data_IF_943663158992
#
_entry.id   IF_943663158992
#
_cell.length_a   1.000
_cell.length_b   1.000
_cell.length_c   1.000
_cell.angle_alpha   90.00
_cell.angle_beta   90.00
_cell.angle_gamma   90.00
#
_symmetry.space_group_name_H-M   'P 1'
#
loop_
_entity.id
_entity.type
_entity.pdbx_description
1 polymer ?
#
# COMPACT_ATOMS: atom_id res chain seq x y z
N UNK A 1 3.52 -18.33 15.77
CA UNK A 1 2.84 -17.00 14.42
C UNK A 1 1.78 -16.33 15.12
N UNK A 2 1.95 -15.20 15.17
CA UNK A 2 0.94 -14.01 15.58
C UNK A 2 0.00 -13.86 14.52
N UNK A 3 -1.38 -14.47 14.98
CA UNK A 3 -2.54 -14.34 14.36
C UNK A 3 -2.80 -13.06 14.06
N UNK A 4 -2.73 -12.59 12.87
CA UNK A 4 -2.98 -11.35 12.52
C UNK A 4 -4.74 -11.28 11.75
N UNK A 5 -5.33 -10.33 12.11
CA UNK A 5 -6.78 -10.47 11.61
C UNK A 5 -6.67 -9.55 10.55
N UNK A 6 -6.38 -10.37 9.19
CA UNK A 6 -5.79 -9.44 7.88
C UNK A 6 -7.39 -9.98 6.63
N UNK A 7 -7.85 -8.79 6.44
CA UNK A 7 -8.57 -8.69 5.15
C UNK A 7 -8.04 -8.01 4.27
N UNK A 8 -8.89 -8.30 2.98
CA UNK A 8 -8.23 -7.10 1.57
C UNK A 8 -9.52 -5.71 2.35
N UNK A 9 -8.98 -4.88 1.35
CA UNK A 9 -9.09 -3.40 1.77
C UNK A 9 -9.52 -3.04 0.85
N UNK A 10 -10.72 -2.37 0.56
CA UNK A 10 -11.41 -1.72 -0.75
C UNK A 10 -11.48 0.21 0.09
N UNK A 11 -11.07 1.05 -0.61
CA UNK A 11 -11.55 2.48 -0.05
C UNK A 11 -12.72 2.30 -0.26
N UNK A 12 -13.47 2.90 1.05
CA UNK A 12 -15.01 3.40 0.94
C UNK A 12 -15.10 4.94 -0.27
N UNK A 13 -15.71 4.63 -1.32
CA UNK A 13 -16.08 5.97 -2.01
C UNK A 13 -16.60 7.51 -1.21
N UNK A 14 -16.99 7.40 0.08
CA UNK A 14 -17.20 8.68 0.73
C UNK A 14 -15.85 8.58 2.29
N UNK A 15 -15.71 9.34 3.02
CA UNK A 15 -14.81 10.14 1.61
C UNK A 15 -14.29 9.91 0.87
N UNK A 16 -14.70 10.75 -0.49
CA UNK A 16 -13.38 10.68 -1.67
C UNK A 16 -12.02 11.05 -1.31
N UNK A 17 -11.26 9.98 -1.52
CA UNK A 17 -9.87 10.00 -1.22
C UNK A 17 -9.27 11.48 -1.90
N UNK A 18 -9.56 11.63 -3.04
CA UNK A 18 -9.13 13.01 -3.88
C UNK A 18 -9.48 14.15 -3.58
N UNK A 19 -10.71 14.05 -2.50
CA UNK A 19 -11.23 15.15 -2.00
C UNK A 19 -10.78 15.28 -0.64
N UNK A 20 -10.27 14.04 0.28
CA UNK A 20 -9.35 14.50 1.58
C UNK A 20 -8.03 14.80 1.26
N UNK A 21 -7.99 14.46 -0.13
CA UNK A 21 -6.20 14.93 -0.35
C UNK A 21 -6.39 16.51 -0.60
N UNK A 22 -7.23 17.59 -1.51
CA UNK A 22 -6.91 18.49 -1.49
C UNK A 22 -7.18 19.52 0.13
N UNK A 23 -8.42 18.64 0.47
CA UNK A 23 -8.08 19.45 2.14
C UNK A 23 -7.20 19.11 2.87
N UNK A 24 -6.48 17.86 2.71
CA UNK A 24 -5.04 17.73 3.83
C UNK A 24 -4.09 18.75 3.30
N UNK A 25 -4.12 18.87 1.75
CA UNK A 25 -3.40 19.85 1.15
C UNK A 25 -3.34 21.29 1.59
N UNK A 26 -4.67 21.67 1.94
CA UNK A 26 -4.87 23.28 2.09
C UNK A 26 -4.38 23.30 3.53
N UNK A 27 -5.01 22.29 4.37
CA UNK A 27 -5.10 22.31 5.78
C UNK A 27 -3.12 22.54 6.27
N UNK A 28 -2.32 22.02 5.42
CA UNK A 28 -0.92 21.41 5.62
C UNK A 28 0.19 22.57 5.09
N UNK A 29 -1.00 23.60 4.19
CA UNK A 29 -0.54 24.77 3.34
C UNK A 29 0.48 24.29 1.97
N UNK A 30 0.43 22.88 1.68
CA UNK A 30 1.60 22.31 0.32
C UNK A 30 1.14 22.90 -0.63
N UNK A 31 1.85 23.58 -1.43
CA UNK A 31 2.05 25.10 -2.21
C UNK A 31 1.93 24.22 -3.58
N UNK A 32 2.03 23.05 -3.95
CA UNK A 32 1.84 22.25 -5.64
C UNK A 32 1.31 20.93 -5.10
N UNK A 33 0.54 20.02 -6.12
CA UNK A 33 0.10 18.38 -6.06
C UNK A 33 0.99 18.04 -6.58
N UNK A 34 1.88 16.93 -7.03
CA UNK A 34 2.85 16.20 -8.38
C UNK A 34 1.61 15.18 -8.55
N UNK A 35 1.39 14.61 -7.18
CA UNK A 35 0.78 13.53 -7.18
C UNK A 35 0.04 12.91 -6.37
N UNK A 36 -1.30 12.98 -5.81
CA UNK A 36 -2.19 12.17 -4.77
C UNK A 36 -2.85 11.04 -4.93
N UNK A 37 -3.39 10.43 -3.88
CA UNK A 37 -3.84 9.16 -3.91
C UNK A 37 -5.52 9.05 -4.56
N UNK A 38 -5.69 8.15 -5.58
CA UNK A 38 -7.08 8.36 -6.43
C UNK A 38 -8.01 6.70 -5.85
N UNK A 39 -9.34 7.20 -5.59
CA UNK A 39 -9.67 5.88 -5.54
C UNK A 39 -10.08 5.34 -7.39
N UNK A 40 -9.71 4.08 -7.47
CA UNK A 40 -9.91 3.12 -8.55
C UNK A 40 -10.49 1.83 -8.62
N UNK A 41 -11.61 1.29 -8.88
CA UNK A 41 -12.30 -0.20 -8.80
C UNK A 41 -11.44 -1.22 -8.10
N UNK A 42 -11.55 -1.00 -6.80
CA UNK A 42 -11.00 -1.88 -5.99
C UNK A 42 -9.84 -1.65 -4.83
N UNK A 43 -9.03 -0.34 -5.04
CA UNK A 43 -7.85 -0.30 -4.68
C UNK A 43 -7.33 1.32 -4.67
N UNK A 44 -6.31 2.07 -3.89
CA UNK A 44 -5.86 2.69 -4.43
C UNK A 44 -4.71 3.36 -5.40
N UNK A 45 -5.20 4.57 -6.42
CA UNK A 45 -4.38 4.69 -7.70
C UNK A 45 -2.74 5.44 -6.82
N UNK A 46 -2.04 5.32 -7.37
CA UNK A 46 -0.99 6.94 -7.55
C UNK A 46 0.00 7.53 -8.45
N UNK A 47 -0.15 8.10 -9.14
CA UNK A 47 -0.03 8.72 -10.50
C UNK A 47 -0.36 8.01 -11.52
N UNK A 48 0.95 7.65 -12.83
CA UNK A 48 0.51 6.82 -13.42
C UNK A 48 0.65 5.07 -13.22
N UNK A 49 0.68 5.27 -11.80
CA UNK A 49 0.77 3.49 -11.54
C UNK A 49 -0.65 2.69 -11.56
N UNK A 50 -0.33 1.35 -11.90
CA UNK A 50 -1.62 0.30 -11.66
C UNK A 50 -2.75 0.92 -10.18
N UNK A 51 -3.39 0.61 -10.12
CA UNK A 51 -4.49 0.73 -8.39
C UNK A 51 -3.67 -0.14 -8.02
N UNK A 52 -3.47 -0.28 -6.72
CA UNK A 52 -2.64 -1.10 -5.83
C UNK A 52 -3.89 -2.31 -5.17
N UNK A 53 -3.64 -3.14 -4.61
CA UNK A 53 -4.11 -4.43 -4.02
C UNK A 53 -3.78 -3.52 -2.26
N UNK A 54 -5.15 -3.38 -1.74
CA UNK A 54 -4.76 -3.09 -0.20
C UNK A 54 -5.25 -4.43 0.67
N UNK A 55 -4.00 -4.53 1.18
CA UNK A 55 -4.68 -5.56 2.71
C UNK A 55 -5.16 -4.56 4.14
N UNK A 56 -5.94 -4.85 5.05
CA UNK A 56 -5.94 -4.21 6.43
C UNK A 56 -5.21 -5.22 7.02
N UNK A 57 -4.36 -4.66 7.57
CA UNK A 57 -4.53 -5.50 9.22
C UNK A 57 -4.40 -4.60 10.41
N UNK A 58 -4.69 -5.65 11.85
CA UNK A 58 -5.01 -4.46 13.08
C UNK A 58 -3.19 -5.22 14.30
N UNK A 59 -2.28 -4.23 14.25
CA UNK A 59 -1.51 -4.57 14.84
C UNK A 59 -1.44 -3.69 16.71
N UNK A 60 -0.57 -3.99 17.72
CA UNK A 60 -1.27 -2.48 18.71
C UNK A 60 -1.92 -1.55 18.72
N UNK A 61 -3.44 -1.85 18.09
CA UNK A 61 -4.46 -1.31 18.35
C UNK A 61 -4.33 -0.33 17.18
N UNK A 62 -3.34 -0.37 16.03
CA UNK A 62 -3.31 0.55 14.79
C UNK A 62 -3.62 -0.24 13.96
N UNK A 63 -4.61 0.70 13.02
CA UNK A 63 -4.66 -0.13 11.61
C UNK A 63 -3.08 -0.16 10.64
N UNK A 64 -3.06 -1.08 9.71
CA UNK A 64 -1.82 -1.02 9.15
C UNK A 64 -2.57 -1.87 7.55
N UNK A 65 -1.96 -0.47 6.90
CA UNK A 65 -2.54 -0.57 5.43
C UNK A 65 -1.19 -1.20 4.52
N UNK A 66 -1.54 -2.53 3.96
CA UNK A 66 -0.27 -2.93 2.80
C UNK A 66 -0.84 -3.30 1.60
N UNK A 67 -0.01 -2.06 0.83
CA UNK A 67 -0.61 -2.24 -0.85
C UNK A 67 0.51 -2.76 -1.28
N UNK A 68 0.12 -3.56 -2.56
CA UNK A 68 0.37 -4.56 -3.20
C UNK A 68 0.46 -4.08 -4.53
N UNK A 69 1.24 -3.96 -5.47
CA UNK A 69 1.03 -4.15 -7.11
C UNK A 69 0.89 -5.23 -7.67
N UNK A 70 -0.54 -5.14 -8.55
CA UNK A 70 -1.05 -6.19 -8.76
C UNK A 70 -0.19 -7.07 -10.05
N UNK A 71 0.38 -6.21 -10.73
CA UNK A 71 1.72 -6.70 -11.34
C UNK A 71 2.41 -7.29 -10.88
N UNK A 72 3.46 -7.23 -9.85
CA UNK A 72 4.07 -7.87 -8.95
C UNK A 72 3.65 -9.36 -8.51
N UNK A 73 2.65 -8.90 -8.16
CA UNK A 73 1.96 -10.37 -7.23
C UNK A 73 1.56 -11.38 -8.23
N UNK A 74 1.03 -10.98 -9.52
CA UNK A 74 0.67 -11.58 -10.65
C UNK A 74 2.48 -12.69 -11.42
N UNK A 75 3.37 -11.23 -11.26
CA UNK A 75 4.67 -11.93 -11.68
C UNK A 75 5.41 -13.12 -10.82
N UNK A 76 4.80 -13.10 -9.37
CA UNK A 76 5.05 -14.11 -8.47
C UNK A 76 4.06 -15.69 -8.43
N UNK A 77 3.25 -15.50 -9.72
CA UNK A 77 2.46 -16.55 -9.89
C UNK A 77 2.54 -17.56 -10.92
N UNK A 78 3.06 -18.45 -10.85
CA UNK A 78 3.31 -19.46 -11.91
C UNK A 78 1.86 -19.38 -13.45
N UNK A 79 2.27 -18.86 -14.58
CA UNK A 79 1.59 -18.87 -15.80
C UNK A 79 1.14 -17.45 -15.83
N UNK A 80 1.25 -16.34 -14.77
CA UNK A 80 0.65 -15.33 -14.80
C UNK A 80 1.89 -14.12 -16.73
N UNK A 81 0.53 -14.10 -16.67
CA UNK A 81 1.55 -12.17 -18.61
C UNK A 81 1.78 -11.25 -17.38
N UNK A 82 3.20 -11.62 -17.40
CA UNK A 82 3.77 -9.92 -16.36
C UNK A 82 3.89 -9.20 -17.37
N UNK A 83 3.60 -7.35 -16.78
CA UNK A 83 3.94 -6.27 -17.42
C UNK A 83 4.99 -5.59 -16.37
N UNK A 84 5.98 -5.31 -16.53
CA UNK A 84 6.91 -4.67 -15.50
C UNK A 84 6.31 -3.12 -15.10
N UNK A 85 6.76 -2.80 -13.49
CA UNK A 85 6.44 -1.67 -13.35
C UNK A 85 7.58 -0.71 -14.03
N UNK A 86 7.50 0.45 -14.08
CA UNK A 86 8.58 1.69 -13.92
C UNK A 86 9.97 1.36 -13.46
N UNK A 87 10.97 1.19 -13.71
CA UNK A 87 12.15 1.18 -12.96
C UNK A 87 12.41 2.11 -11.97
N UNK A 88 12.59 2.04 -10.68
CA UNK A 88 12.36 2.74 -9.58
C UNK A 88 11.30 3.02 -8.76
N UNK A 89 10.10 2.36 -9.58
CA UNK A 89 8.99 3.22 -8.93
C UNK A 89 8.43 2.91 -7.60
N UNK A 90 9.03 2.29 -6.61
CA UNK A 90 8.83 2.37 -5.57
C UNK A 90 9.60 3.53 -4.62
N UNK A 91 10.55 3.82 -5.25
CA UNK A 91 11.23 4.79 -4.57
C UNK A 91 11.45 5.92 -5.19
N UNK A 92 10.49 6.33 -6.39
CA UNK A 92 9.72 7.56 -6.66
C UNK A 92 8.61 8.01 -6.16
N UNK A 93 7.85 6.75 -5.20
CA UNK A 93 6.89 7.27 -4.91
C UNK A 93 6.67 8.10 -3.97
N UNK A 94 6.12 9.47 -3.66
CA UNK A 94 5.36 10.59 -2.41
C UNK A 94 4.70 9.45 -1.77
N UNK A 95 5.69 8.97 -0.91
CA UNK A 95 4.99 8.06 0.43
C UNK A 95 4.20 9.36 1.78
N UNK A 96 4.95 10.43 1.74
CA UNK A 96 4.05 11.03 2.56
C UNK A 96 2.72 11.68 1.87
N UNK A 97 2.81 12.24 0.59
CA UNK A 97 1.53 12.16 -0.04
C UNK A 97 0.79 11.26 -0.01
N UNK A 98 0.35 10.06 -0.25
CA UNK A 98 0.26 8.89 -0.09
C UNK A 98 -0.18 8.84 1.16
N UNK A 99 0.20 8.84 2.45
CA UNK A 99 -0.40 8.63 3.66
C UNK A 99 -1.40 10.23 4.26
N UNK A 100 -0.70 11.05 3.88
CA UNK A 100 -1.57 12.21 4.09
C UNK A 100 -3.01 11.80 4.55
N UNK A 101 -3.80 12.44 3.34
CA UNK A 101 -5.11 11.83 3.07
C UNK A 101 -5.53 10.99 3.94
N UNK A 102 -4.86 9.56 4.08
CA UNK A 102 -5.64 8.53 4.94
C UNK A 102 -5.44 8.67 6.27
N UNK A 103 -4.29 9.46 6.63
CA UNK A 103 -4.62 10.00 8.57
C UNK A 103 -6.16 10.72 8.40
N UNK A 104 -6.59 11.59 8.10
CA UNK A 104 -7.93 11.82 7.79
C UNK A 104 -9.34 11.48 7.41
N UNK A 105 -8.33 10.03 6.77
CA UNK A 105 -9.85 8.70 6.47
C UNK A 105 -10.54 8.50 7.84
N UNK A 106 -11.81 8.79 8.11
CA UNK A 106 -12.75 8.11 9.20
C UNK A 106 -12.00 6.44 9.44
N UNK A 107 -12.81 5.75 8.50
CA UNK A 107 -12.56 4.41 8.40
C UNK A 107 -10.80 3.69 8.77
N UNK A 108 -10.21 4.30 8.71
CA UNK A 108 -8.78 4.39 8.94
C UNK A 108 -7.86 5.50 9.44
N UNK A 109 -8.36 6.34 10.60
CA UNK A 109 -7.43 7.19 11.08
C UNK A 109 -6.62 7.08 11.72
N UNK A 110 -5.44 7.62 11.60
CA UNK A 110 -3.97 6.93 12.29
C UNK A 110 -3.81 5.94 11.32
N UNK A 111 -3.81 5.60 10.63
CA UNK A 111 -2.84 4.16 9.62
C UNK A 111 -1.60 4.22 9.57
N UNK A 112 -0.72 3.28 10.04
CA UNK A 112 0.52 2.87 9.32
C UNK A 112 0.37 2.72 7.70
N UNK A 113 1.19 3.19 6.81
CA UNK A 113 1.33 2.79 5.64
C UNK A 113 2.41 2.05 4.64
N UNK A 114 1.87 0.26 4.38
CA UNK A 114 3.53 -0.35 4.20
C UNK A 114 3.33 -0.53 2.31
N UNK A 115 4.31 0.04 1.40
CA UNK A 115 3.54 -0.35 0.32
C UNK A 115 5.23 -1.07 -0.17
N UNK A 116 5.20 -2.77 -0.60
CA UNK A 116 5.73 -3.72 -0.94
C UNK A 116 6.01 -3.48 -2.29
N UNK A 117 7.08 -3.13 -2.63
CA UNK A 117 7.64 -4.59 -4.17
C UNK A 117 8.32 -5.45 -4.20
N UNK A 118 7.88 -6.78 -4.66
CA UNK A 118 8.00 -7.87 -4.72
C UNK A 118 8.97 -8.56 -5.46
N UNK A 119 10.17 -9.43 -5.70
CA UNK A 119 11.15 -9.79 -6.46
C UNK A 119 10.53 -11.09 -6.32
N UNK A 120 10.44 -11.89 -7.78
CA UNK A 120 10.41 -13.08 -8.23
C UNK A 120 11.19 -14.11 -7.74
N UNK A 121 12.16 -13.59 -6.98
CA UNK A 121 13.20 -14.65 -5.65
C UNK A 121 12.93 -14.99 -4.45
N UNK A 122 11.96 -14.43 -4.27
CA UNK A 122 11.04 -14.30 -2.81
C UNK A 122 11.60 -13.30 -1.96
N UNK A 123 12.17 -12.40 -2.39
CA UNK A 123 12.61 -11.06 -1.91
C UNK A 123 11.17 -10.29 -1.77
N UNK A 124 11.38 -8.95 -0.20
CA UNK A 124 10.84 -7.97 -0.22
C UNK A 124 11.34 -6.97 -0.22
N UNK A 125 10.95 -5.55 -0.96
CA UNK A 125 11.87 -4.42 -0.51
C UNK A 125 10.37 -3.40 0.23
N UNK A 126 10.16 -2.95 1.29
CA UNK A 126 9.04 -2.61 2.05
C UNK A 126 9.53 -0.55 2.59
N UNK A 127 8.50 0.14 1.80
CA UNK A 127 8.23 1.39 1.95
C UNK A 127 7.56 2.14 3.16
N UNK A 128 7.63 2.68 3.90
CA UNK A 128 6.54 3.00 5.21
C UNK A 128 6.55 3.76 5.85
N UNK A 129 5.48 4.85 6.08
CA UNK A 129 5.10 5.66 6.60
C UNK A 129 4.18 5.21 7.84
N UNK A 130 4.80 5.78 9.02
CA UNK A 130 4.29 4.75 10.39
C UNK A 130 5.44 4.00 10.43
N UNK A 131 4.42 3.51 11.92
CA UNK A 131 5.91 1.96 12.51
C UNK A 131 5.96 0.77 11.52
N UNK A 132 7.07 0.00 11.30
CA UNK A 132 7.33 -0.55 10.79
C UNK A 132 6.18 -2.17 11.25
N UNK A 133 5.69 -2.90 10.79
CA UNK A 133 5.30 -3.82 10.42
C UNK A 133 5.80 -5.50 9.61
N UNK A 134 6.99 -5.56 10.14
CA UNK A 134 7.27 -6.34 8.76
C UNK A 134 6.39 -8.13 9.24
N UNK A 135 6.33 -8.08 10.70
CA UNK A 135 5.50 -9.69 10.78
C UNK A 135 4.29 -9.43 10.01
N UNK A 136 3.16 -8.33 10.30
CA UNK A 136 2.27 -8.11 9.45
C UNK A 136 1.99 -8.43 8.22
N UNK A 137 3.20 -7.55 7.47
CA UNK A 137 3.20 -7.66 5.82
C UNK A 137 4.18 -8.80 5.38
N UNK A 138 4.09 -9.26 6.39
CA UNK A 138 4.79 -10.91 5.80
C UNK A 138 3.85 -12.28 5.83
N UNK A 139 2.56 -11.51 6.87
CA UNK A 139 1.35 -12.69 6.62
C UNK A 139 0.61 -12.13 5.91
N UNK A 140 0.92 -10.81 5.56
CA UNK A 140 -0.21 -10.73 4.17
C UNK A 140 0.41 -11.34 2.86
N UNK A 141 1.87 -10.98 2.70
CA UNK A 141 2.34 -11.63 1.66
C UNK A 141 2.10 -13.39 1.64
N UNK A 142 2.11 -13.74 2.81
CA UNK A 142 1.58 -15.59 3.21
C UNK A 142 0.74 -15.81 2.51
N UNK A 143 -0.66 -15.08 2.56
CA UNK A 143 -2.04 -14.41 2.11
C UNK A 143 -2.25 -14.41 0.54
N UNK A 144 -1.31 -14.05 0.32
CA UNK A 144 -1.50 -13.35 -1.56
C UNK A 144 -0.69 -14.12 -2.12
N UNK A 145 0.58 -15.10 -1.52
CA UNK A 145 1.41 -15.70 -2.58
C UNK A 145 1.39 -17.46 -2.02
N UNK A 146 2.53 -18.15 -2.84
CA UNK A 146 2.83 -19.51 -2.82
C UNK A 146 3.65 -19.55 -1.95
N UNK A 147 4.46 -18.26 -1.41
CA UNK A 147 6.08 -18.37 -1.28
C UNK A 147 5.84 -18.33 0.21
N UNK A 148 6.68 -19.49 0.58
CA UNK A 148 6.68 -20.32 2.52
C UNK A 148 7.50 -19.24 2.90
N UNK A 149 8.17 -18.62 2.73
CA UNK A 149 9.38 -17.40 3.37
C UNK A 149 10.05 -16.19 2.88
N UNK A 150 9.68 -15.30 3.05
CA UNK A 150 9.92 -13.62 2.55
C UNK A 150 11.33 -13.28 2.77
N UNK A 151 12.09 -12.68 2.21
CA UNK A 151 13.29 -11.86 2.78
C UNK A 151 12.97 -10.89 2.24
N UNK A 152 12.97 -9.73 3.53
CA UNK A 152 12.99 -8.35 3.64
C UNK A 152 14.61 -7.58 3.29
N UNK A 153 14.55 -6.83 2.43
CA UNK A 153 15.80 -5.66 2.15
C UNK A 153 15.10 -4.34 2.34
N UNK A 154 16.35 -3.81 3.43
CA UNK A 154 16.21 -2.25 3.69
C UNK A 154 16.83 -1.51 2.34
#
# INVERSE_FOLDING_TARGET
>A
MMDFALEPWIPPASPDLARLAMEAADAEGVASLSIWPEVDKGGIRFGGLPPFLVWRGILEGRIHLVLLQPREVGAIVPGARGAQLPAGWLDGLDLASLARPLRHHPDVAECAVHVVSLHASGEARVREAGPAAHGLVAAVLDRVSGVTAWRFLD
#
